data_IF_553912379535
#
_entry.id   IF_553912379535
#
_cell.length_a   1.000
_cell.length_b   1.000
_cell.length_c   1.000
_cell.angle_alpha   90.00
_cell.angle_beta   90.00
_cell.angle_gamma   90.00
#
_symmetry.space_group_name_H-M   'P 1'
#
loop_
_entity.id
_entity.type
_entity.pdbx_description
1 polymer ?
#
# COMPACT_ATOMS: atom_id res chain seq x y z
N UNK A 1 -27.84 0.81 -21.53
CA UNK A 1 -27.79 1.37 -20.66
C UNK A 1 -26.04 1.06 -19.97
N UNK A 2 -25.33 1.00 -20.35
CA UNK A 2 -23.57 0.49 -20.50
C UNK A 2 -23.53 0.26 -18.85
N UNK A 3 -23.54 -1.18 -18.22
CA UNK A 3 -23.01 -1.93 -16.79
C UNK A 3 -22.34 -1.23 -16.75
N UNK A 4 -21.30 -0.16 -15.81
CA UNK A 4 -20.12 0.09 -15.13
C UNK A 4 -20.12 -1.35 -14.47
N UNK A 5 -18.46 -1.63 -15.09
CA UNK A 5 -17.54 -2.73 -14.02
C UNK A 5 -17.60 -2.24 -12.88
N UNK A 6 -18.29 -3.19 -12.01
CA UNK A 6 -18.53 -3.11 -10.59
C UNK A 6 -17.33 -3.28 -10.12
N UNK A 7 -16.08 -2.47 -10.34
CA UNK A 7 -15.06 -2.58 -9.16
C UNK A 7 -15.11 -3.06 -7.84
N UNK A 8 -15.79 -4.23 -7.62
CA UNK A 8 -15.74 -5.19 -6.26
C UNK A 8 -14.23 -4.47 -6.30
N UNK A 9 -13.88 -4.09 -4.83
CA UNK A 9 -12.76 -3.92 -4.29
C UNK A 9 -12.18 -5.59 -3.89
N UNK A 10 -11.17 -6.35 -4.32
CA UNK A 10 -11.53 -7.84 -4.15
C UNK A 10 -9.93 -7.61 -2.49
N UNK A 11 -11.43 -7.15 -1.40
CA UNK A 11 -10.68 -7.27 -0.28
C UNK A 11 -10.56 -8.47 0.51
N UNK A 12 -9.67 -8.88 0.15
CA UNK A 12 -9.14 -10.04 0.59
C UNK A 12 -7.44 -10.69 0.11
N UNK A 13 -7.56 -12.07 0.52
CA UNK A 13 -5.72 -12.16 0.35
C UNK A 13 -5.09 -12.21 -1.15
N UNK A 14 -6.45 -12.44 -2.16
CA UNK A 14 -6.36 -12.47 -3.68
C UNK A 14 -5.55 -11.08 -3.93
N UNK A 15 -5.78 -9.81 -3.39
CA UNK A 15 -5.03 -8.85 -3.91
C UNK A 15 -3.76 -8.96 -3.31
N UNK A 16 -3.23 -8.92 -1.83
CA UNK A 16 -2.18 -9.49 -1.61
C UNK A 16 -1.20 -10.84 -2.39
N UNK A 17 -1.74 -11.59 -2.83
CA UNK A 17 -1.26 -12.81 -3.57
C UNK A 17 -1.00 -12.09 -4.61
N UNK A 18 -1.65 -11.51 -5.32
CA UNK A 18 -1.85 -10.73 -6.55
C UNK A 18 -0.38 -9.96 -6.71
N UNK A 19 -0.10 -8.88 -5.99
CA UNK A 19 1.18 -8.17 -5.14
C UNK A 19 2.17 -9.08 -5.09
N UNK A 20 2.02 -9.89 -4.36
CA UNK A 20 3.16 -10.82 -3.96
C UNK A 20 3.94 -11.37 -5.08
N UNK A 21 2.76 -12.16 -6.06
CA UNK A 21 3.20 -12.93 -7.23
C UNK A 21 3.52 -12.13 -8.39
N UNK A 22 3.10 -10.70 -8.47
CA UNK A 22 4.10 -9.78 -9.39
C UNK A 22 5.67 -9.21 -8.71
N UNK A 23 5.36 -9.23 -7.58
CA UNK A 23 6.69 -8.89 -7.06
C UNK A 23 8.14 -9.95 -6.91
N UNK A 24 7.44 -11.20 -6.96
CA UNK A 24 8.11 -12.69 -7.04
C UNK A 24 9.07 -12.49 -8.62
N UNK A 25 8.33 -11.84 -9.88
CA UNK A 25 8.09 -12.29 -10.94
C UNK A 25 9.78 -11.01 -11.34
N UNK A 26 9.69 -10.56 -10.53
CA UNK A 26 10.63 -9.33 -10.66
C UNK A 26 11.77 -9.81 -9.56
N UNK A 27 11.88 -10.17 -8.53
CA UNK A 27 12.37 -10.53 -7.61
C UNK A 27 12.22 -11.39 -6.78
N UNK A 28 12.57 -12.92 -6.82
CA UNK A 28 12.36 -14.12 -6.52
C UNK A 28 12.41 -14.28 -5.09
N UNK A 29 13.13 -13.80 -4.29
CA UNK A 29 13.47 -13.18 -2.69
C UNK A 29 12.15 -12.18 -1.95
N UNK A 30 11.38 -11.37 -2.84
CA UNK A 30 10.33 -10.36 -2.31
C UNK A 30 9.65 -10.89 -1.46
N UNK A 31 9.27 -10.44 0.01
CA UNK A 31 8.21 -11.19 0.40
C UNK A 31 6.97 -9.69 1.23
N UNK A 32 5.60 -10.23 0.73
CA UNK A 32 4.76 -9.04 0.90
C UNK A 32 4.07 -9.39 1.93
N UNK A 33 4.00 -8.47 3.36
CA UNK A 33 2.91 -8.39 4.78
C UNK A 33 1.67 -7.76 5.04
N UNK A 34 0.83 -7.79 5.29
CA UNK A 34 -0.17 -6.93 5.35
C UNK A 34 -0.08 -6.75 6.80
N UNK A 35 0.07 -5.51 7.88
CA UNK A 35 0.21 -5.64 8.94
C UNK A 35 -1.43 -5.21 9.63
N UNK A 36 -2.16 -6.11 9.80
CA UNK A 36 -3.41 -5.97 9.80
C UNK A 36 -4.03 -4.52 11.31
N UNK A 37 -3.02 -4.39 12.34
CA UNK A 37 -3.43 -3.44 13.06
C UNK A 37 -3.73 -1.95 12.65
N UNK A 38 -2.61 -1.87 11.57
CA UNK A 38 -2.74 -0.46 10.73
C UNK A 38 -2.32 -0.83 9.67
N UNK A 39 -3.28 -1.64 8.76
CA UNK A 39 -3.80 -1.23 7.15
C UNK A 39 -2.07 -1.32 6.19
N UNK A 40 -0.94 -1.23 7.21
CA UNK A 40 0.09 -0.79 6.53
C UNK A 40 0.80 -2.43 5.78
N UNK A 41 1.62 -2.17 4.18
CA UNK A 41 1.52 -2.97 3.75
C UNK A 41 3.46 -3.23 3.77
N UNK A 42 4.17 -4.16 4.01
CA UNK A 42 5.18 -4.49 4.55
C UNK A 42 6.23 -5.29 3.32
N UNK A 43 7.12 -4.74 2.43
CA UNK A 43 7.61 -4.90 1.31
C UNK A 43 8.92 -5.10 2.04
N UNK A 44 9.25 -6.46 1.92
CA UNK A 44 11.03 -6.84 1.71
C UNK A 44 11.66 -6.82 0.41
N UNK A 45 12.12 -6.65 -0.25
CA UNK A 45 12.49 -6.95 -1.71
C UNK A 45 13.98 -6.00 -1.72
N UNK A 46 14.86 -6.36 -3.42
CA UNK A 46 16.04 -5.84 -2.98
C UNK A 46 15.52 -5.05 -4.29
N UNK A 47 14.78 -4.79 -4.77
CA UNK A 47 13.85 -3.34 -5.84
C UNK A 47 14.24 -2.25 -5.45
N UNK A 48 14.44 -1.16 -6.27
CA UNK A 48 14.35 0.38 -5.64
C UNK A 48 13.01 0.88 -5.31
N UNK A 49 12.77 1.85 -4.65
CA UNK A 49 10.78 1.97 -3.86
C UNK A 49 10.37 2.26 -5.69
N UNK A 50 10.56 2.75 -6.59
CA UNK A 50 10.70 3.56 -7.09
C UNK A 50 9.48 2.48 -8.62
N UNK A 51 10.43 1.29 -8.62
CA UNK A 51 10.23 -0.02 -9.04
C UNK A 51 8.99 -0.43 -8.31
N UNK A 52 9.03 -0.91 -7.32
CA UNK A 52 7.81 -1.05 -6.25
C UNK A 52 6.15 -0.62 -6.17
N UNK A 53 6.98 0.94 -6.49
CA UNK A 53 5.39 1.51 -6.63
C UNK A 53 4.71 1.54 -8.39
N UNK A 54 5.54 1.51 -9.19
CA UNK A 54 5.41 1.72 -10.26
C UNK A 54 4.93 -0.02 -10.10
N UNK A 55 4.96 -1.35 -10.02
CA UNK A 55 4.46 -2.46 -10.03
C UNK A 55 2.63 -2.38 -9.12
N UNK A 56 3.10 -1.62 -8.36
CA UNK A 56 1.62 -1.08 -7.46
C UNK A 56 0.67 -0.50 -8.29
N UNK A 57 1.08 0.47 -8.82
CA UNK A 57 0.06 1.09 -9.99
C UNK A 57 -0.16 0.44 -11.31
N UNK A 58 0.86 -0.26 -11.40
CA UNK A 58 0.10 -1.23 -12.60
C UNK A 58 -1.00 -2.50 -12.36
N UNK A 59 -1.07 -3.17 -10.88
CA UNK A 59 -1.47 -3.51 -10.22
C UNK A 59 -3.68 -2.75 -10.26
N UNK A 60 -3.11 -1.37 -10.07
CA UNK A 60 -4.18 -0.25 -9.67
C UNK A 60 -4.42 0.00 -8.10
N UNK A 61 -3.28 -0.12 -7.29
CA UNK A 61 -2.78 -0.11 -6.40
C UNK A 61 -2.61 1.39 -6.29
N UNK A 62 -3.08 2.08 -5.20
CA UNK A 62 -2.77 3.87 -4.76
C UNK A 62 -1.80 3.41 -3.09
N UNK A 63 -0.70 3.35 -3.41
CA UNK A 63 0.34 3.29 -2.29
C UNK A 63 0.86 4.21 -1.78
N UNK A 64 1.29 4.83 -0.80
CA UNK A 64 2.25 5.88 -0.53
C UNK A 64 3.17 5.23 0.35
N UNK A 65 4.55 5.51 -0.19
CA UNK A 65 5.61 4.96 0.34
C UNK A 65 6.12 5.64 1.89
N UNK A 66 5.69 4.95 2.78
CA UNK A 66 5.61 5.57 4.20
C UNK A 66 7.58 5.49 4.17
N UNK A 67 8.64 6.79 4.84
CA UNK A 67 9.43 6.92 5.16
C UNK A 67 9.71 6.01 6.49
N UNK A 68 11.33 5.00 6.41
CA UNK A 68 11.17 4.23 7.41
C UNK A 68 11.52 4.44 8.06
N UNK A 69 11.90 5.58 8.76
CA UNK A 69 12.35 6.64 9.30
C UNK A 69 11.47 6.99 10.54
N UNK A 70 9.84 6.69 10.13
CA UNK A 70 8.91 6.95 10.92
C UNK A 70 9.25 6.38 12.63
N UNK A 71 10.17 5.15 12.87
CA UNK A 71 10.19 5.08 14.07
C UNK A 71 11.16 5.20 14.74
N UNK A 72 11.64 6.23 14.30
CA UNK A 72 12.97 7.34 15.26
C UNK A 72 11.92 8.73 16.02
N UNK A 73 11.35 8.37 16.87
CA UNK A 73 10.43 9.39 17.94
C UNK A 73 11.57 10.57 17.66
N UNK A 74 10.71 11.93 16.89
CA UNK A 74 10.65 13.41 16.88
C UNK A 74 9.36 13.77 17.75
N UNK A 75 9.19 14.32 19.05
CA UNK A 75 8.03 14.76 19.22
C UNK A 75 8.06 16.21 18.75
N UNK A 76 7.17 16.44 17.77
CA UNK A 76 6.98 17.24 16.98
C UNK A 76 5.96 17.95 16.16
N UNK A 77 4.70 17.99 16.55
CA UNK A 77 3.63 19.16 16.40
C UNK A 77 2.87 19.32 14.75
N UNK A 78 1.91 18.91 14.84
CA UNK A 78 1.24 18.99 13.30
C UNK A 78 -0.40 18.62 12.96
N UNK A 79 -0.89 19.47 13.81
CA UNK A 79 -2.04 19.05 14.07
C UNK A 79 -3.28 18.16 12.82
N UNK A 80 -4.41 17.11 13.16
CA UNK A 80 -5.10 16.72 12.19
C UNK A 80 -6.55 18.05 12.44
N UNK A 81 -6.37 19.00 11.68
CA UNK A 81 -7.31 20.00 12.18
C UNK A 81 -8.48 19.19 10.98
N UNK A 82 -8.94 18.42 11.05
CA UNK A 82 -10.47 17.88 10.18
C UNK A 82 -11.72 18.76 11.41
N UNK A 83 -11.84 19.72 10.72
CA UNK A 83 -13.05 20.56 11.37
C UNK A 83 -14.15 20.27 10.94
N UNK A 84 -15.11 19.46 11.35
CA UNK A 84 -16.16 18.39 11.68
C UNK A 84 -17.10 19.42 11.90
N UNK A 85 -17.53 20.52 11.27
CA UNK A 85 -18.04 21.71 11.04
C UNK A 85 -19.74 20.69 10.82
N UNK A 86 -20.30 20.27 11.83
CA UNK A 86 -21.87 20.26 11.73
C UNK A 86 -22.61 21.31 12.11
N UNK A 87 -22.94 22.19 11.24
CA UNK A 87 -24.39 22.94 11.01
C UNK A 87 -25.26 22.86 10.04
#
# INVERSE_FOLDING_TARGET
MPSAPDHAPSSGPSRLAAIHAAMRRLDPGADVALDPDNGRMKVLTVLPPDEVMRVLVELGEVAELLDEDADTAAPGGGGCGCGCSHR
#
